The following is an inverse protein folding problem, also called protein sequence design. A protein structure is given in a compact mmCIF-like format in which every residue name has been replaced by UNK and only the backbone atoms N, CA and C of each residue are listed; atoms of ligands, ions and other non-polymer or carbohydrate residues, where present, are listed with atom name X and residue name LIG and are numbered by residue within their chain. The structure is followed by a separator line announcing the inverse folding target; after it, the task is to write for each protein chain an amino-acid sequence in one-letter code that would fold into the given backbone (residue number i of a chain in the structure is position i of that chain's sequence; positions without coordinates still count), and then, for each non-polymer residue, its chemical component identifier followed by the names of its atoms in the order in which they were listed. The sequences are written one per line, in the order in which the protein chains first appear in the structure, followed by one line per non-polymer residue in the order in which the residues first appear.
data_IF_970366078916
#
_entry.id   IF_970366078916
#
_cell.length_a   1.000
_cell.length_b   1.000
_cell.length_c   1.000
_cell.angle_alpha   90.00
_cell.angle_beta   90.00
_cell.angle_gamma   90.00
#
_symmetry.space_group_name_H-M   'P 1'
#
loop_
_entity.id
_entity.type
_entity.pdbx_description
1 polymer ?
#
# COMPACT_ATOMS: atom_id res chain seq x y z
N UNK A 1 -0.26 -28.88 41.03
CA UNK A 1 -2.05 -29.06 40.22
C UNK A 1 -2.41 -28.00 39.30
N UNK A 2 -1.94 -28.08 38.61
CA UNK A 2 -2.13 -27.18 37.00
C UNK A 2 -3.96 -26.53 37.01
N UNK A 3 -4.03 -25.65 37.24
CA UNK A 3 -4.99 -24.57 36.52
C UNK A 3 -5.08 -25.31 34.88
N UNK A 4 -6.08 -25.50 34.84
CA UNK A 4 -6.57 -25.81 33.15
C UNK A 4 -6.71 -24.42 32.65
N UNK A 5 -5.81 -23.69 32.33
CA UNK A 5 -6.04 -22.30 31.29
C UNK A 5 -7.51 -22.45 30.55
N UNK A 6 -8.53 -22.07 30.82
CA UNK A 6 -9.68 -22.17 30.38
C UNK A 6 -9.51 -21.40 28.44
N UNK A 7 -10.35 -22.46 27.50
CA UNK A 7 -9.69 -22.43 25.79
C UNK A 7 -9.92 -20.80 26.22
N UNK A 8 -9.85 -19.57 24.81
CA UNK A 8 -9.92 -18.14 24.89
C UNK A 8 -11.62 -18.62 23.72
N UNK A 9 -12.37 -18.13 24.38
CA UNK A 9 -13.74 -17.83 23.93
C UNK A 9 -14.34 -17.42 22.66
N UNK A 10 -13.83 -15.96 22.59
CA UNK A 10 -13.66 -15.17 21.67
C UNK A 10 -12.27 -14.68 20.90
N UNK A 11 -12.16 -14.05 19.76
CA UNK A 11 -11.06 -14.11 18.99
C UNK A 11 -11.72 -13.35 18.01
N UNK A 12 -11.16 -11.99 17.87
CA UNK A 12 -11.26 -10.70 16.83
C UNK A 12 -10.19 -10.45 16.06
N UNK A 13 -10.77 -10.49 14.54
CA UNK A 13 -10.08 -10.24 13.16
C UNK A 13 -9.82 -8.97 12.69
N UNK A 14 -8.92 -7.89 13.05
CA UNK A 14 -9.20 -6.49 12.27
C UNK A 14 -8.64 -5.85 11.69
N UNK A 15 -8.97 -5.59 10.53
CA UNK A 15 -8.14 -5.62 8.99
C UNK A 15 -8.12 -3.98 8.47
N UNK A 16 -7.62 -3.39 8.61
CA UNK A 16 -7.46 -2.09 8.08
C UNK A 16 -6.98 -1.67 6.74
N UNK A 17 -7.62 -1.61 5.28
CA UNK A 17 -7.00 -1.23 4.12
C UNK A 17 -6.44 -0.04 3.68
N UNK A 18 -5.43 -0.10 2.77
CA UNK A 18 -4.60 1.18 2.51
C UNK A 18 -5.60 2.24 2.08
N UNK A 19 -5.23 3.58 1.20
CA UNK A 19 -6.00 4.57 0.98
C UNK A 19 -6.23 4.12 -0.42
N UNK A 20 -7.68 4.36 -1.04
CA UNK A 20 -7.89 4.46 -2.07
C UNK A 20 -8.70 2.49 -1.99
N UNK A 21 -8.73 1.93 -1.45
CA UNK A 21 -8.92 0.53 -1.34
C UNK A 21 -10.25 0.83 -0.65
N UNK A 22 -11.42 -0.06 -1.64
CA UNK A 22 -12.68 -0.15 -0.76
C UNK A 22 -13.25 -1.73 -1.61
N UNK A 23 -13.36 -2.43 -0.89
CA UNK A 23 -13.74 -4.27 -0.92
C UNK A 23 -15.40 -4.06 -1.76
N UNK A 24 -16.41 -2.65 -1.41
CA UNK A 24 -17.44 -3.00 -2.27
C UNK A 24 -16.95 -2.23 -3.65
N UNK A 25 -16.25 -1.13 -3.86
CA UNK A 25 -16.07 -0.53 -4.88
C UNK A 25 -14.63 -1.75 -5.93
N UNK A 26 -13.82 -2.73 -5.48
CA UNK A 26 -13.06 -3.58 -6.36
C UNK A 26 -14.33 -4.76 -6.80
N UNK A 27 -14.83 -4.63 -6.32
CA UNK A 27 -16.17 -5.99 -6.67
C UNK A 27 -16.96 -5.56 -7.55
N UNK A 28 -17.14 -4.16 -7.98
CA UNK A 28 -18.35 -4.09 -9.30
C UNK A 28 -17.47 -3.27 -10.29
N UNK A 29 -16.34 -4.01 -10.45
CA UNK A 29 -15.19 -3.54 -11.71
C UNK A 29 -15.96 -4.37 -12.71
N UNK A 30 -16.77 -5.43 -12.58
CA UNK A 30 -17.21 -6.33 -13.77
C UNK A 30 -18.13 -6.07 -14.78
N UNK A 31 -17.41 -5.49 -15.57
CA UNK A 31 -18.60 -4.98 -16.88
C UNK A 31 -18.09 -3.64 -16.99
N UNK A 32 -17.33 -2.68 -17.88
CA UNK A 32 -17.44 -1.70 -18.79
C UNK A 32 -16.04 -1.04 -19.02
N UNK A 33 -15.83 -1.23 -20.06
CA UNK A 33 -14.84 -0.02 -20.63
C UNK A 33 -13.43 -0.29 -20.06
N UNK A 34 -12.63 -0.96 -20.57
CA UNK A 34 -11.00 -0.05 -19.89
C UNK A 34 -10.97 1.27 -19.78
N UNK A 35 -11.44 2.63 -19.12
CA UNK A 35 -11.09 3.76 -18.96
C UNK A 35 -11.57 4.13 -16.98
N UNK A 36 -10.50 4.31 -16.14
CA UNK A 36 -10.23 4.68 -15.32
C UNK A 36 -10.07 3.64 -13.96
N UNK A 37 -9.05 3.41 -13.74
CA UNK A 37 -8.88 3.11 -12.04
C UNK A 37 -10.28 2.74 -11.38
N UNK A 38 -10.26 1.09 -11.94
CA UNK A 38 -11.08 -0.37 -11.27
C UNK A 38 -9.86 -0.56 -10.47
N UNK A 39 -9.40 -0.25 -8.97
CA UNK A 39 -8.85 -1.06 -7.59
C UNK A 39 -9.22 -2.27 -7.70
N UNK A 40 -7.98 -3.44 -7.91
CA UNK A 40 -8.39 -4.95 -7.91
C UNK A 40 -8.32 -5.15 -6.13
N UNK A 41 -8.74 -5.92 -5.78
CA UNK A 41 -8.93 -5.97 -4.08
C UNK A 41 -7.23 -6.45 -3.70
N UNK A 42 -7.03 -5.69 -2.27
CA UNK A 42 -5.98 -5.37 -1.41
C UNK A 42 -5.95 -6.84 -0.60
N UNK A 43 -4.60 -7.36 -0.14
CA UNK A 43 -4.47 -8.71 0.43
C UNK A 43 -5.12 -8.45 1.29
N UNK A 44 -5.20 -7.41 2.00
CA UNK A 44 -6.04 -6.95 3.34
C UNK A 44 -7.41 -7.19 3.04
N UNK A 45 -8.19 -7.23 2.16
CA UNK A 45 -9.64 -7.67 1.18
C UNK A 45 -9.38 -8.94 1.54
N UNK A 46 -8.55 -9.66 0.95
CA UNK A 46 -8.76 -11.37 0.48
C UNK A 46 -8.10 -12.28 1.76
N UNK A 47 -7.21 -11.22 2.64
CA UNK A 47 -7.48 -12.10 3.78
C UNK A 47 -8.81 -11.66 5.02
N UNK A 48 -8.87 -10.98 5.18
CA UNK A 48 -10.13 -10.45 5.52
C UNK A 48 -11.51 -11.35 5.08
N UNK A 49 -11.43 -12.20 4.08
CA UNK A 49 -12.09 -12.82 3.05
C UNK A 49 -12.14 -14.44 4.05
N UNK A 50 -10.75 -14.88 3.80
CA UNK A 50 -10.20 -16.24 4.64
C UNK A 50 -9.93 -16.29 6.15
N UNK A 51 -10.64 -15.05 6.51
CA UNK A 51 -10.12 -15.14 8.24
C UNK A 51 -12.63 -15.65 8.86
N UNK A 52 -12.37 -16.45 9.77
CA UNK A 52 -13.37 -17.17 9.79
C UNK A 52 -14.90 -16.09 10.70
N UNK A 53 -15.89 -16.40 10.60
CA UNK A 53 -16.71 -15.88 11.11
C UNK A 53 -17.48 -16.09 12.09
N UNK A 54 -18.47 -16.06 13.52
CA UNK A 54 -19.41 -17.01 13.68
C UNK A 54 -18.84 -18.00 14.80
N UNK A 55 -19.41 -18.90 15.41
CA UNK A 55 -19.09 -19.95 16.31
C UNK A 55 -18.33 -20.97 15.66
N UNK A 56 -17.31 -21.52 16.05
CA UNK A 56 -16.69 -22.45 15.67
C UNK A 56 -15.91 -23.37 16.88
N UNK A 57 -16.63 -24.97 17.07
CA UNK A 57 -16.50 -25.31 18.87
C UNK A 57 -17.23 -24.48 19.81
N UNK A 58 -15.82 -24.54 20.58
CA UNK A 58 -15.81 -23.66 21.83
C UNK A 58 -15.51 -22.39 21.30
N UNK A 59 -15.25 -21.56 20.36
CA UNK A 59 -14.69 -20.16 20.01
C UNK A 59 -15.43 -19.42 19.34
N UNK A 60 -16.20 -18.05 19.43
CA UNK A 60 -16.53 -17.23 18.71
C UNK A 60 -15.43 -16.22 17.86
N UNK A 61 -15.43 -16.64 16.77
CA UNK A 61 -14.70 -15.41 15.56
C UNK A 61 -15.43 -14.49 15.49
N UNK A 62 -14.91 -13.45 15.67
CA UNK A 62 -15.49 -11.81 14.42
C UNK A 62 -14.60 -11.53 13.90
N UNK A 63 -14.64 -10.63 12.79
CA UNK A 63 -13.74 -10.18 11.93
C UNK A 63 -14.83 -8.68 11.40
N UNK A 64 -14.04 -7.84 11.65
CA UNK A 64 -14.05 -6.39 11.03
C UNK A 64 -13.29 -5.68 9.90
N UNK A 65 -13.84 -5.48 9.07
CA UNK A 65 -12.63 -5.14 7.72
C UNK A 65 -12.95 -3.25 7.90
N UNK A 66 -12.60 -2.53 8.16
CA UNK A 66 -12.19 -0.98 7.74
C UNK A 66 -11.16 -0.48 6.71
N UNK A 67 -12.42 -0.04 5.65
CA UNK A 67 -11.87 0.86 4.41
C UNK A 67 -10.83 1.85 4.32
N UNK A 68 -9.77 2.07 3.68
CA UNK A 68 -9.21 2.70 3.78
C UNK A 68 -9.42 4.24 4.04
N UNK A 69 -8.31 5.15 4.03
CA UNK A 69 -8.64 6.52 4.38
C UNK A 69 -8.42 7.06 2.89
N UNK A 70 -9.96 7.88 2.49
CA UNK A 70 -9.98 8.47 1.30
C UNK A 70 -11.16 7.54 0.61
N UNK A 71 -11.65 6.73 0.67
CA UNK A 71 -13.08 5.97 0.44
C UNK A 71 -14.44 6.14 1.51
N UNK A 72 -15.20 6.37 0.69
CA UNK A 72 -16.74 6.32 1.34
C UNK A 72 -17.75 5.23 0.63
N UNK A 73 -18.21 4.41 1.07
CA UNK A 73 -18.82 3.22 0.61
C UNK A 73 -20.24 3.96 -0.39
N UNK A 74 -20.12 3.12 -1.90
CA UNK A 74 -20.85 3.56 -2.84
C UNK A 74 -21.07 5.13 -3.07
N UNK A 75 -19.57 5.84 -2.87
CA UNK A 75 -19.53 7.06 -3.85
C UNK A 75 -18.17 7.17 -4.49
N UNK A 76 -18.45 8.02 -5.45
CA UNK A 76 -17.03 8.29 -6.24
C UNK A 76 -16.09 8.73 -5.14
N UNK A 77 -15.03 8.06 -5.59
CA UNK A 77 -14.01 8.21 -4.90
C UNK A 77 -13.53 9.76 -5.17
N UNK A 78 -13.54 10.95 -4.10
CA UNK A 78 -13.18 11.93 -4.16
C UNK A 78 -11.44 11.79 -4.06
N UNK A 79 -10.92 12.86 -5.05
CA UNK A 79 -10.03 12.70 -5.13
C UNK A 79 -9.57 13.65 -4.13
N UNK A 80 -10.55 14.76 -3.61
CA UNK A 80 -9.74 15.68 -2.73
C UNK A 80 -9.80 15.24 -1.27
N UNK A 81 -10.58 14.07 -0.74
CA UNK A 81 -10.89 13.77 0.53
C UNK A 81 -10.04 12.72 0.69
N UNK A 82 -9.56 11.79 -0.06
CA UNK A 82 -7.66 10.86 -0.18
C UNK A 82 -6.87 12.01 0.16
N UNK A 83 -6.80 13.36 -0.19
CA UNK A 83 -5.54 14.08 -0.38
C UNK A 83 -5.78 15.42 0.71
N UNK A 84 -6.52 15.52 1.55
CA UNK A 84 -6.56 17.03 2.52
C UNK A 84 -6.38 16.15 3.83
N UNK A 85 -6.82 14.84 4.24
CA UNK A 85 -5.78 14.44 5.83
C UNK A 85 -6.49 14.54 6.64
N UNK A 86 -7.55 16.35 6.97
CA UNK A 86 -7.90 16.74 7.75
C UNK A 86 -9.19 16.98 8.26
N UNK A 87 -10.12 15.80 7.71
CA UNK A 87 -11.33 15.91 8.47
C UNK A 87 -11.37 14.36 9.27
N UNK A 88 -12.89 14.37 9.77
CA UNK A 88 -13.26 13.30 10.72
C UNK A 88 -12.88 11.94 10.24
N UNK A 89 -11.92 11.68 8.99
CA UNK A 89 -11.45 10.36 8.44
C UNK A 89 -9.93 10.41 8.90
N UNK A 90 -9.05 10.56 9.39
CA UNK A 90 -7.74 10.35 9.81
C UNK A 90 -7.55 8.83 10.23
N UNK A 91 -6.51 8.42 10.23
CA UNK A 91 -6.52 7.14 11.22
C UNK A 91 -6.78 7.00 12.56
N UNK A 92 -6.92 8.04 13.38
CA UNK A 92 -7.40 7.79 14.80
C UNK A 92 -8.80 7.50 14.99
N UNK A 93 -9.44 8.70 13.81
CA UNK A 93 -10.99 8.32 13.91
C UNK A 93 -11.62 6.95 13.25
N UNK A 94 -10.50 6.15 12.38
CA UNK A 94 -11.13 5.13 11.63
C UNK A 94 -10.93 3.84 13.16
N UNK A 95 -9.83 4.07 13.80
CA UNK A 95 -9.60 3.19 14.77
C UNK A 95 -10.64 3.41 16.05
N UNK A 96 -10.92 4.34 16.13
CA UNK A 96 -11.97 5.08 17.22
C UNK A 96 -13.40 4.26 16.84
N UNK A 97 -13.69 4.52 15.88
CA UNK A 97 -14.64 4.08 15.27
C UNK A 97 -14.70 2.28 14.74
N UNK A 98 -13.61 1.31 14.50
CA UNK A 98 -13.52 -0.03 14.30
C UNK A 98 -13.46 -0.42 15.90
N UNK A 99 -12.89 0.51 17.04
CA UNK A 99 -13.23 0.23 18.04
C UNK A 99 -14.92 -0.26 18.78
N UNK A 100 -15.44 1.11 18.37
CA UNK A 100 -16.94 0.56 18.66
C UNK A 100 -17.64 -0.46 18.19
N UNK A 101 -17.35 -0.33 16.63
CA UNK A 101 -18.01 -1.40 15.95
C UNK A 101 -17.87 -2.94 16.53
N UNK A 102 -16.30 -3.56 16.93
CA UNK A 102 -15.84 -4.45 17.52
C UNK A 102 -16.92 -4.40 18.91
N UNK A 103 -16.88 -3.39 19.43
CA UNK A 103 -17.70 -3.28 21.09
C UNK A 103 -19.12 -3.52 20.78
N UNK A 104 -19.68 -3.31 20.10
CA UNK A 104 -20.99 -3.74 19.62
C UNK A 104 -21.06 -5.15 19.49
N UNK A 105 -20.07 -5.92 18.47
CA UNK A 105 -20.75 -7.00 18.04
C UNK A 105 -20.00 -8.20 19.14
N UNK A 106 -18.87 -7.75 19.59
CA UNK A 106 -19.06 -8.47 21.10
C UNK A 106 -19.94 -8.33 22.19
N UNK A 107 -21.05 -7.50 22.43
CA UNK A 107 -22.02 -7.29 22.92
C UNK A 107 -22.54 -8.06 22.35
N UNK A 108 -23.06 -8.40 21.09
CA UNK A 108 -24.27 -8.77 20.54
C UNK A 108 -23.36 -10.71 20.52
N UNK A 109 -22.69 -10.79 20.09
CA UNK A 109 -21.77 -12.31 20.59
C UNK A 109 -22.14 -13.00 21.64
N UNK A 110 -21.93 -11.82 23.10
CA UNK A 110 -22.22 -12.04 24.12
C UNK A 110 -23.43 -12.65 24.85
N UNK A 111 -24.45 -11.50 24.41
CA UNK A 111 -25.68 -11.53 24.31
C UNK A 111 -26.51 -13.01 23.87
N UNK A 112 -26.05 -13.59 22.44
CA UNK A 112 -26.57 -14.45 21.91
C UNK A 112 -26.35 -15.97 22.58
N UNK A 113 -24.58 -15.68 22.89
CA UNK A 113 -24.11 -16.65 23.60
C UNK A 113 -24.00 -16.84 25.09
N UNK A 114 -24.89 -16.67 26.21
CA UNK A 114 -23.96 -16.41 27.05
C UNK A 114 -23.58 -17.25 28.24
N UNK A 115 -23.46 -18.47 27.20
CA UNK A 115 -22.48 -19.91 27.80
C UNK A 115 -21.12 -19.18 27.64
N UNK A 116 -20.31 -18.80 26.78
CA UNK A 116 -19.40 -18.01 26.25
C UNK A 116 -18.96 -16.90 27.32
N UNK A 117 -18.24 -17.34 28.48
CA UNK A 117 -17.81 -16.45 29.08
C UNK A 117 -16.48 -16.13 28.95
N UNK A 118 -15.91 -15.37 28.02
CA UNK A 118 -14.21 -15.31 27.44
C UNK A 118 -13.27 -14.96 28.57
N UNK A 119 -12.46 -15.96 28.77
CA UNK A 119 -11.15 -15.72 29.54
C UNK A 119 -10.74 -14.80 29.26
N UNK A 120 -10.80 -14.85 28.34
CA UNK A 120 -9.78 -13.41 27.25
C UNK A 120 -10.02 -13.20 26.09
N UNK A 121 -10.06 -11.78 25.47
CA UNK A 121 -10.16 -11.64 24.11
C UNK A 121 -9.19 -11.44 23.53
N UNK A 122 -8.76 -12.40 22.25
CA UNK A 122 -7.96 -12.35 21.31
C UNK A 122 -7.65 -11.97 20.08
N UNK A 123 -6.94 -10.77 19.78
CA UNK A 123 -6.90 -10.18 19.01
C UNK A 123 -5.87 -10.35 17.47
N UNK A 124 -6.11 -10.22 16.34
CA UNK A 124 -5.32 -10.53 14.92
C UNK A 124 -5.50 -8.95 14.56
N UNK A 125 -4.82 -8.27 14.23
CA UNK A 125 -4.56 -7.07 13.36
C UNK A 125 -3.82 -6.99 12.33
N UNK A 126 -4.70 -6.90 11.12
CA UNK A 126 -3.75 -6.40 9.68
C UNK A 126 -4.24 -5.28 9.09
N UNK A 127 -2.93 -4.70 9.06
CA UNK A 127 -3.25 -3.74 7.69
C UNK A 127 -1.86 -3.08 6.74
N UNK A 128 -2.69 -2.46 5.63
CA UNK A 128 -1.65 -1.70 4.70
C UNK A 128 -1.55 -0.39 4.32
N UNK A 129 -0.62 -0.29 4.36
CA UNK A 129 -0.08 1.71 4.16
C UNK A 129 -0.57 2.06 5.60
N UNK A 130 -1.49 3.26 5.68
CA UNK A 130 -2.22 3.62 6.16
C UNK A 130 -2.54 2.94 7.46
N UNK A 131 -3.48 1.96 6.82
CA UNK A 131 -3.94 0.83 7.33
C UNK A 131 -3.37 0.31 8.29
N UNK A 132 -2.03 -0.24 8.10
CA UNK A 132 -0.95 -0.59 8.63
C UNK A 132 -0.39 0.46 10.07
N UNK A 133 -0.40 1.94 9.90
CA UNK A 133 -0.12 2.73 10.78
C UNK A 133 -1.73 2.41 12.00
N UNK A 134 -2.61 2.19 11.50
CA UNK A 134 -4.13 1.86 12.09
C UNK A 134 -3.65 1.21 13.08
N UNK A 135 -3.11 -0.21 12.39
CA UNK A 135 -3.27 -1.14 13.07
C UNK A 135 -2.10 -1.11 14.47
N UNK A 136 -0.87 -0.45 14.01
CA UNK A 136 -0.25 -0.36 14.96
C UNK A 136 -0.67 0.50 16.27
N UNK A 137 -1.40 1.89 15.58
CA UNK A 137 -2.18 2.69 16.73
C UNK A 137 -3.46 1.80 17.49
N UNK A 138 -3.84 1.11 17.01
CA UNK A 138 -4.64 0.37 18.28
C UNK A 138 -4.25 -0.91 18.81
N UNK A 139 -2.85 -1.44 18.20
CA UNK A 139 -2.22 -1.88 19.07
C UNK A 139 -1.55 -1.66 20.18
N UNK A 140 -1.01 -0.43 19.93
CA UNK A 140 -0.84 0.97 21.27
C UNK A 140 -2.30 0.62 22.66
N UNK A 141 -3.38 1.31 21.89
CA UNK A 141 -4.41 1.49 22.59
C UNK A 141 -5.02 0.04 22.79
N UNK A 142 -4.94 -1.15 22.72
CA UNK A 142 -5.41 -2.62 23.36
C UNK A 142 -4.28 -2.72 24.11
N UNK A 143 -2.80 -2.40 23.89
CA UNK A 143 -2.05 -2.59 25.05
C UNK A 143 -1.93 -1.88 26.44
N UNK A 144 -2.15 -0.56 26.52
CA UNK A 144 -2.53 0.54 27.26
C UNK A 144 -3.39 0.46 28.73
N UNK A 145 -4.58 -0.21 27.96
CA UNK A 145 -5.78 -0.38 28.31
C UNK A 145 -6.33 0.87 29.01
N UNK A 146 -7.52 0.45 29.87
CA UNK A 146 -8.35 1.43 30.94
C UNK A 146 -9.88 2.18 29.63
N UNK A 147 -9.92 3.22 30.40
CA UNK A 147 -10.91 3.87 30.25
C UNK A 147 -11.37 4.88 29.09
N UNK A 148 -10.33 4.70 28.06
CA UNK A 148 -10.03 5.11 26.26
C UNK A 148 -10.74 3.61 25.41
N UNK A 149 -10.68 2.69 26.52
CA UNK A 149 -11.48 1.62 25.62
C UNK A 149 -13.52 1.20 25.70
N UNK A 150 -13.65 0.90 24.67
CA UNK A 150 -15.18 0.68 24.99
C UNK A 150 -15.40 -0.34 26.20
N UNK A 151 -16.26 -0.26 27.40
CA UNK A 151 -16.37 -1.43 28.50
C UNK A 151 -16.48 -2.63 28.00
N UNK A 152 -17.01 -2.99 26.50
CA UNK A 152 -16.87 -4.87 26.21
C UNK A 152 -15.43 -5.32 25.88
N UNK A 153 -14.91 -4.41 25.63
CA UNK A 153 -13.25 -4.75 25.64
C UNK A 153 -12.15 -4.22 26.89
N UNK A 154 -12.80 -3.68 28.15
CA UNK A 154 -12.29 -3.55 28.88
C UNK A 154 -11.06 -4.59 29.38
N UNK A 155 -11.99 -5.64 29.69
CA UNK A 155 -11.75 -7.10 30.11
C UNK A 155 -9.98 -7.22 29.71
N UNK A 156 -9.64 -8.98 30.10
CA UNK A 156 -8.06 -9.54 29.42
C UNK A 156 -8.30 -9.69 28.31
N UNK A 157 -7.03 -9.13 27.59
CA UNK A 157 -6.82 -9.15 26.03
C UNK A 157 -5.38 -9.47 26.04
N UNK A 158 -5.42 -10.55 24.84
CA UNK A 158 -4.25 -10.30 24.19
C UNK A 158 -3.67 -9.97 22.73
N UNK A 159 -3.31 -9.91 22.04
CA UNK A 159 -2.72 -9.28 20.52
C UNK A 159 -2.04 -10.60 20.36
N UNK A 160 -2.91 -11.69 19.21
CA UNK A 160 -1.87 -12.75 18.96
C UNK A 160 -0.72 -12.22 17.52
N UNK A 161 -1.37 -11.74 16.61
CA UNK A 161 -0.80 -11.71 15.69
C UNK A 161 -1.15 -9.88 14.99
N UNK A 162 0.12 -9.67 14.62
CA UNK A 162 0.19 -8.32 13.86
C UNK A 162 0.96 -8.73 12.54
N UNK A 163 0.39 -8.20 11.44
CA UNK A 163 -0.02 -8.36 9.88
C UNK A 163 0.68 -7.05 9.13
N UNK A 164 1.51 -6.54 9.03
CA UNK A 164 1.62 -5.31 8.46
C UNK A 164 2.03 -5.57 6.87
N UNK A 165 1.59 -4.37 6.00
CA UNK A 165 2.06 -4.61 4.64
C UNK A 165 2.99 -2.65 4.47
N UNK A 166 3.91 -2.63 4.35
CA UNK A 166 4.56 -2.23 3.89
C UNK A 166 4.18 0.05 5.01
N UNK A 167 4.21 -0.37 6.10
CA UNK A 167 3.72 1.09 6.64
C UNK A 167 3.78 2.34 6.00
N UNK A 168 3.30 3.35 5.96
CA UNK A 168 3.32 4.38 5.86
C UNK A 168 1.99 5.27 6.46
N UNK A 169 2.93 6.44 7.96
CA UNK A 169 1.93 7.38 8.65
C UNK A 169 1.43 8.05 7.83
N UNK A 170 1.64 9.05 6.72
CA UNK A 170 1.28 9.72 5.87
C UNK A 170 1.91 9.59 4.73
N UNK A 171 0.75 10.19 4.08
CA UNK A 171 1.31 10.24 2.46
C UNK A 171 1.28 11.75 2.20
N UNK A 172 2.44 12.54 2.19
CA UNK A 172 2.73 13.50 2.19
C UNK A 172 2.13 14.61 1.05
N UNK A 173 0.87 14.95 1.07
CA UNK A 173 0.18 15.87 0.27
C UNK A 173 0.15 17.41 -0.26
N UNK A 174 0.88 17.53 -1.11
CA UNK A 174 1.81 18.90 -1.34
C UNK A 174 0.88 20.32 -0.96
N UNK A 175 -0.87 19.78 -1.33
CA UNK A 175 -1.48 21.04 -0.99
C UNK A 175 -1.82 21.17 0.40
N UNK A 176 -1.22 20.82 1.33
CA UNK A 176 -1.51 20.87 2.44
C UNK A 176 -0.55 21.58 3.31
N UNK A 177 0.26 22.06 3.02
CA UNK A 177 1.39 22.82 3.68
C UNK A 177 2.03 21.82 4.77
N UNK A 178 2.40 20.78 5.26
CA UNK A 178 3.23 19.60 5.35
C UNK A 178 4.08 19.32 4.20
N UNK A 179 5.37 19.54 4.33
CA UNK A 179 6.31 19.78 3.14
C UNK A 179 7.47 18.81 2.92
N UNK A 180 7.32 18.36 3.94
CA UNK A 180 8.68 17.25 4.70
C UNK A 180 8.12 15.71 4.77
N UNK A 181 8.66 14.86 4.17
CA UNK A 181 8.27 13.31 5.01
C UNK A 181 9.17 13.11 6.03
N UNK A 182 10.64 13.62 6.06
CA UNK A 182 11.09 13.48 6.91
C UNK A 182 10.78 13.78 8.03
N UNK A 183 9.38 14.31 8.13
CA UNK A 183 9.08 15.43 9.87
C UNK A 183 8.41 13.56 11.00
N UNK A 184 8.99 13.05 11.48
CA UNK A 184 8.21 11.95 12.52
C UNK A 184 7.31 12.43 13.45
N UNK A 185 6.28 13.50 13.25
CA UNK A 185 5.27 14.26 13.91
C UNK A 185 4.36 13.48 13.33
N UNK A 186 3.78 12.49 13.77
CA UNK A 186 2.13 11.21 13.43
C UNK A 186 1.13 11.94 13.89
N UNK A 187 0.99 13.05 13.79
CA UNK A 187 -0.09 14.16 14.98
C UNK A 187 -0.85 13.03 15.51
N UNK A 188 -0.24 12.80 16.69
CA UNK A 188 -0.68 12.44 17.83
C UNK A 188 -0.86 10.50 17.71
N UNK A 189 -0.08 9.70 16.55
CA UNK A 189 -0.61 8.38 16.49
C UNK A 189 0.99 7.93 17.32
N UNK A 190 0.48 6.66 17.81
CA UNK A 190 1.28 5.71 18.65
C UNK A 190 1.65 4.59 17.63
N UNK A 191 2.83 5.16 17.01
CA UNK A 191 3.05 3.77 15.97
C UNK A 191 4.03 3.25 15.97
N UNK A 192 5.07 3.18 17.54
CA UNK A 192 5.99 2.27 18.04
C UNK A 192 4.92 0.90 18.76
N UNK A 193 5.82 -0.24 17.78
CA UNK A 193 5.61 -1.79 18.36
C UNK A 193 6.61 -2.06 19.51
N UNK A 194 6.15 -1.82 20.67
CA UNK A 194 7.05 -2.39 21.70
C UNK A 194 6.94 -3.88 21.71
N UNK A 195 8.43 -4.47 22.43
CA UNK A 195 8.59 -5.73 22.86
C UNK A 195 6.72 -6.62 23.62
N UNK A 196 6.82 -7.47 23.32
CA UNK A 196 5.52 -8.48 23.75
C UNK A 196 4.13 -7.80 23.94
N UNK A 197 4.08 -6.16 23.10
CA UNK A 197 3.05 -5.69 22.00
C UNK A 197 1.73 -6.64 21.83
N UNK A 198 2.82 -7.93 20.57
CA UNK A 198 1.79 -8.95 20.59
C UNK A 198 2.89 -10.44 20.23
N UNK A 199 2.24 -11.44 20.27
CA UNK A 199 2.68 -12.63 20.46
C UNK A 199 3.80 -12.64 19.26
N UNK A 200 3.49 -12.16 18.72
CA UNK A 200 4.19 -12.19 16.92
C UNK A 200 3.53 -10.91 15.93
N UNK A 201 4.79 -9.76 15.80
CA UNK A 201 4.69 -9.12 14.43
C UNK A 201 5.42 -9.53 13.66
N UNK A 202 4.87 -9.15 12.34
CA UNK A 202 5.49 -9.33 11.05
C UNK A 202 4.99 -8.07 10.14
N UNK A 203 6.57 -7.63 9.55
CA UNK A 203 5.95 -6.59 8.28
C UNK A 203 6.56 -7.17 7.23
N UNK A 204 5.62 -7.34 5.91
CA UNK A 204 6.47 -7.13 4.90
C UNK A 204 6.67 -6.03 4.05
N UNK A 205 7.73 -5.60 3.67
CA UNK A 205 8.32 -4.02 3.45
C UNK A 205 8.50 -4.43 1.57
N UNK A 206 8.51 -3.10 0.76
CA UNK A 206 8.62 -3.09 -0.49
C UNK A 206 9.87 -2.48 -0.34
N UNK A 207 11.00 -3.86 -0.97
CA UNK A 207 12.13 -3.45 -1.56
C UNK A 207 12.52 -2.63 -2.66
N UNK A 208 11.74 -2.33 -3.53
CA UNK A 208 11.90 -1.55 -4.80
C UNK A 208 10.78 -0.10 -4.67
N UNK A 209 10.14 -0.19 -3.51
CA UNK A 209 9.12 1.60 -3.09
C UNK A 209 10.69 2.46 -3.36
N UNK A 210 9.92 3.69 -4.04
CA UNK A 210 11.56 4.87 -4.58
C UNK A 210 10.30 6.17 -4.09
N UNK A 211 9.23 6.49 -4.14
CA UNK A 211 8.65 7.36 -4.18
C UNK A 211 9.02 8.01 -2.93
N UNK A 212 8.95 9.61 -2.82
CA UNK A 212 9.35 10.19 -1.74
C UNK A 212 8.02 10.81 -0.83
N UNK A 213 6.96 10.36 -1.58
CA UNK A 213 5.54 10.60 -0.21
C UNK A 213 5.60 9.39 0.29
N UNK A 214 5.91 8.15 -0.19
CA UNK A 214 5.50 7.09 0.84
C UNK A 214 6.84 6.67 2.08
N UNK A 215 7.02 7.79 2.62
CA UNK A 215 7.92 6.70 4.16
C UNK A 215 7.69 5.52 4.57
N UNK A 216 8.53 4.88 4.51
CA UNK A 216 8.69 3.84 4.98
C UNK A 216 8.36 3.70 6.86
N UNK A 217 7.72 3.09 7.68
CA UNK A 217 7.91 3.11 9.02
C UNK A 217 8.53 1.62 9.70
N UNK A 218 9.43 1.34 9.92
CA UNK A 218 10.20 0.13 10.33
C UNK A 218 9.29 -0.35 11.54
N UNK A 219 9.93 -2.27 11.12
CA UNK A 219 9.63 -2.74 12.85
C UNK A 219 10.71 -3.47 12.92
N UNK A 220 10.89 -4.70 14.00
CA UNK A 220 11.77 -4.85 14.56
C UNK A 220 11.86 -6.42 13.76
N UNK A 221 10.77 -6.47 13.03
CA UNK A 221 10.72 -8.14 12.24
C UNK A 221 10.27 -7.75 10.55
N UNK A 222 10.83 -7.04 10.26
CA UNK A 222 10.42 -6.59 8.55
C UNK A 222 11.68 -7.03 7.95
N UNK A 223 10.27 -7.89 6.84
CA UNK A 223 10.82 -8.88 5.70
C UNK A 223 10.87 -8.11 4.65
N UNK A 224 12.10 -7.42 3.96
CA UNK A 224 11.90 -6.81 2.57
C UNK A 224 11.59 -8.00 1.53
N UNK A 225 11.07 -7.40 0.74
CA UNK A 225 10.48 -8.46 -0.71
C UNK A 225 10.62 -7.77 -2.03
N UNK A 226 10.31 -8.17 -2.99
CA UNK A 226 10.67 -7.73 -4.33
C UNK A 226 9.34 -7.05 -4.32
N UNK A 227 9.35 -5.44 -5.36
CA UNK A 227 8.27 -4.68 -5.67
C UNK A 227 7.65 -3.75 -4.97
N UNK A 228 7.01 -2.74 -5.42
CA UNK A 228 6.57 -1.43 -4.87
C UNK A 228 5.24 -1.78 -3.77
N UNK A 229 5.30 -0.46 -3.54
CA UNK A 229 3.96 -0.39 -2.10
C UNK A 229 2.88 -1.27 -2.62
N UNK A 230 2.29 -1.29 -3.80
CA UNK A 230 0.95 -2.12 -3.75
C UNK A 230 0.48 -3.41 -4.54
N UNK A 231 2.69 -3.73 -4.87
CA UNK A 231 2.90 -5.33 -5.31
C UNK A 231 2.65 -5.87 -3.77
N UNK A 232 3.31 -5.47 -3.11
CA UNK A 232 3.45 -5.97 -1.55
C UNK A 232 1.60 -5.70 -0.70
N UNK A 233 0.80 -4.68 -0.75
CA UNK A 233 -0.45 -4.87 0.26
C UNK A 233 -1.61 -5.25 -1.05
N UNK A 234 -1.38 -5.24 -2.47
CA UNK A 234 -2.25 -5.19 -3.73
C UNK A 234 -3.15 -3.91 -3.53
N UNK A 235 -4.56 -4.30 -4.88
CA UNK A 235 -4.80 -3.01 -5.39
C UNK A 235 -4.45 -2.51 -6.49
N UNK A 236 -3.08 -3.97 -7.45
CA UNK A 236 -3.44 -2.66 -9.02
C UNK A 236 -4.19 -4.03 -9.63
N UNK A 237 -4.80 -4.51 -10.81
CA UNK A 237 -5.48 -5.04 -11.73
C UNK A 237 -4.57 -5.96 -12.16
N UNK A 238 -5.16 -7.34 -12.67
CA UNK A 238 -4.36 -8.53 -12.80
C UNK A 238 -3.24 -7.96 -14.08
N UNK A 239 -4.14 -7.00 -15.20
CA UNK A 239 -3.23 -6.39 -16.15
C UNK A 239 -3.68 -4.95 -15.68
N UNK A 240 -2.50 -4.18 -16.07
CA UNK A 240 -2.44 -2.93 -16.25
C UNK A 240 -1.35 -2.37 -17.45
N UNK A 241 -2.25 -1.42 -18.27
CA UNK A 241 -1.74 -0.64 -18.83
C UNK A 241 -0.38 0.34 -18.76
N UNK A 242 0.35 0.32 -17.83
CA UNK A 242 1.40 1.66 -17.27
C UNK A 242 1.77 2.52 -18.40
N UNK A 243 1.95 3.31 -18.35
CA UNK A 243 2.27 4.61 -18.79
C UNK A 243 3.25 5.86 -18.32
N UNK A 244 4.31 5.83 -17.79
CA UNK A 244 5.07 6.91 -17.00
C UNK A 244 6.37 7.25 -17.43
N UNK A 245 6.15 8.42 -17.42
CA UNK A 245 7.73 9.27 -17.26
C UNK A 245 8.16 9.26 -16.28
N UNK A 246 9.83 8.34 -16.47
CA UNK A 246 10.86 8.15 -15.82
C UNK A 246 11.80 8.80 -15.33
N UNK A 247 12.04 10.17 -16.38
CA UNK A 247 12.74 11.41 -15.63
C UNK A 247 11.66 12.75 -15.78
N UNK A 248 12.24 13.60 -14.81
CA UNK A 248 11.50 15.01 -14.81
C UNK A 248 11.43 15.52 -15.88
N UNK A 249 10.19 15.56 -16.65
CA UNK A 249 10.26 16.25 -18.11
C UNK A 249 11.33 17.63 -17.94
N UNK A 250 11.87 17.49 -19.12
CA UNK A 250 13.22 18.93 -19.66
C UNK A 250 12.36 20.07 -20.03
N UNK A 251 12.68 21.06 -20.25
CA UNK A 251 12.26 22.04 -21.44
C UNK A 251 12.94 22.53 -22.15
N UNK A 252 13.04 23.46 -23.40
CA UNK A 252 13.03 24.41 -23.88
C UNK A 252 12.39 25.35 -24.52
N UNK A 253 12.84 26.32 -24.61
CA UNK A 253 12.11 27.54 -24.82
C UNK A 253 12.75 27.74 -26.85
N UNK A 254 12.31 27.83 -27.84
CA UNK A 254 12.65 27.82 -29.04
C UNK A 254 11.63 28.46 -30.17
N UNK A 255 12.72 29.12 -31.25
CA UNK A 255 11.32 29.24 -32.41
C UNK A 255 10.44 28.22 -32.59
N UNK A 256 9.40 28.46 -33.09
CA UNK A 256 8.17 27.56 -33.61
C UNK A 256 8.53 26.79 -34.52
N UNK A 257 9.31 27.28 -35.48
CA UNK A 257 10.32 26.77 -37.20
C UNK A 257 11.23 25.13 -36.27
N UNK A 258 11.36 25.49 -35.33
CA UNK A 258 12.77 24.89 -34.63
C UNK A 258 11.76 23.00 -34.41
N UNK A 259 12.41 22.16 -34.57
CA UNK A 259 12.38 20.84 -34.45
C UNK A 259 12.70 20.68 -33.08
N UNK A 260 11.41 19.63 -32.61
CA UNK A 260 11.65 19.32 -31.10
C UNK A 260 13.28 18.00 -30.87
N UNK A 261 13.64 17.36 -31.93
CA UNK A 261 14.85 16.66 -32.08
C UNK A 261 15.75 17.12 -31.99
N UNK A 262 15.97 18.74 -32.00
CA UNK A 262 17.34 19.65 -31.89
C UNK A 262 17.08 20.17 -30.48
N UNK A 263 16.21 20.19 -30.07
CA UNK A 263 16.39 20.87 -28.70
C UNK A 263 16.81 20.28 -27.53
N UNK A 264 17.94 21.11 -26.59
CA UNK A 264 18.08 20.71 -25.42
C UNK A 264 17.73 19.89 -25.03
N UNK A 265 16.22 20.50 -24.58
CA UNK A 265 15.63 19.30 -23.56
C UNK A 265 15.75 17.95 -24.33
N UNK A 266 15.60 17.66 -25.33
CA UNK A 266 15.48 16.26 -25.74
C UNK A 266 16.87 15.52 -26.12
N UNK A 267 18.14 16.63 -26.66
CA UNK A 267 19.37 15.94 -26.29
C UNK A 267 19.71 14.84 -24.93
N UNK A 268 19.35 16.16 -24.18
CA UNK A 268 19.61 16.13 -22.51
C UNK A 268 19.14 14.75 -22.20
N UNK A 269 17.68 14.20 -23.03
CA UNK A 269 16.74 13.33 -22.15
C UNK A 269 17.45 12.17 -23.27
N UNK A 270 17.69 12.36 -24.25
CA UNK A 270 18.60 11.08 -25.20
C UNK A 270 19.44 10.82 -24.67
N UNK A 271 20.26 11.55 -23.77
CA UNK A 271 21.76 11.07 -23.39
C UNK A 271 21.36 10.24 -22.22
N UNK A 272 20.17 10.52 -21.49
CA UNK A 272 19.78 10.01 -19.88
C UNK A 272 19.25 8.81 -20.42
N UNK A 273 18.72 8.27 -21.79
CA UNK A 273 17.74 7.36 -21.67
C UNK A 273 19.21 6.06 -21.88
N UNK A 274 20.20 6.76 -22.91
CA UNK A 274 21.18 5.88 -23.21
C UNK A 274 22.16 5.26 -22.10
N UNK A 275 22.05 6.14 -21.08
CA UNK A 275 23.16 6.30 -19.85
C UNK A 275 22.16 5.48 -18.97
N UNK A 276 21.41 6.34 -17.87
CA UNK A 276 20.31 5.73 -16.75
C UNK A 276 19.18 4.56 -17.11
N UNK A 277 18.74 4.83 -18.42
CA UNK A 277 18.02 3.43 -18.62
C UNK A 277 18.24 2.40 -19.34
N UNK A 278 19.80 2.88 -20.12
CA UNK A 278 20.11 1.51 -21.02
C UNK A 278 19.89 0.09 -20.67
N UNK A 279 19.76 -0.42 -19.61
CA UNK A 279 19.67 -1.59 -18.76
C UNK A 279 18.00 -2.21 -18.83
N UNK A 280 17.04 -1.04 -19.15
CA UNK A 280 15.70 -1.42 -19.05
C UNK A 280 15.15 -2.81 -20.06
N UNK A 281 14.95 -3.58 -20.14
CA UNK A 281 14.92 -4.70 -20.96
C UNK A 281 13.23 -4.12 -21.56
N UNK A 282 13.07 -5.07 -22.44
CA UNK A 282 11.26 -4.94 -23.00
C UNK A 282 10.51 -4.92 -22.31
N UNK A 283 9.40 -4.38 -22.67
CA UNK A 283 9.44 -2.83 -23.74
C UNK A 283 10.07 -2.14 -23.26
N UNK A 284 11.11 -1.50 -23.98
CA UNK A 284 12.43 -0.11 -24.39
C UNK A 284 11.86 0.87 -23.69
N UNK A 285 12.25 1.37 -23.09
CA UNK A 285 11.86 3.12 -22.90
C UNK A 285 12.12 3.89 -24.04
N UNK A 286 11.73 5.00 -24.29
CA UNK A 286 11.86 6.18 -25.40
C UNK A 286 12.36 7.39 -24.83
N UNK A 287 12.49 8.42 -26.02
CA UNK A 287 12.04 9.91 -25.31
C UNK A 287 10.68 10.45 -26.03
N UNK A 288 10.03 10.85 -24.98
CA UNK A 288 8.68 10.98 -25.39
C UNK A 288 8.54 12.52 -25.62
N UNK A 289 8.30 13.38 -26.43
CA UNK A 289 8.36 14.37 -26.25
C UNK A 289 6.77 15.22 -26.98
N UNK A 290 6.66 16.83 -26.55
CA UNK A 290 5.54 17.55 -26.54
C UNK A 290 5.94 18.94 -26.70
N UNK A 291 4.98 19.58 -27.50
CA UNK A 291 5.21 21.17 -27.59
C UNK A 291 4.40 21.97 -26.84
N UNK A 292 4.15 22.91 -26.83
CA UNK A 292 3.30 24.08 -26.51
C UNK A 292 3.69 25.43 -26.84
N UNK A 293 2.86 26.15 -28.11
CA UNK A 293 2.70 27.31 -28.09
C UNK A 293 3.18 28.36 -26.80
N UNK A 294 3.97 29.22 -26.99
CA UNK A 294 3.87 30.26 -26.25
C UNK A 294 3.28 31.38 -26.65
N UNK A 295 2.33 32.01 -25.73
CA UNK A 295 1.00 33.86 -26.55
C UNK A 295 2.17 34.56 -26.74
N UNK A 296 2.31 34.73 -27.61
CA UNK A 296 2.98 36.32 -28.02
C UNK A 296 3.04 37.59 -27.39
N UNK A 297 3.41 38.33 -26.75
CA UNK A 297 2.99 39.14 -25.70
C UNK A 297 1.94 40.26 -26.91
N UNK A 298 0.93 40.85 -26.48
CA UNK A 298 0.13 41.60 -27.90
C UNK A 298 1.27 43.02 -27.73
N UNK A 299 1.80 42.68 -28.93
CA UNK A 299 2.48 44.69 -29.00
C UNK A 299 3.40 44.42 -29.57
N UNK A 300 4.11 43.38 -29.72
CA UNK A 300 5.89 43.14 -30.63
C UNK A 300 5.54 41.86 -31.69
N UNK A 301 6.43 42.70 -32.68
CA UNK A 301 7.22 41.94 -33.54
C UNK A 301 7.68 41.26 -33.72
N UNK A 302 7.20 40.11 -32.19
CA UNK A 302 8.14 38.94 -31.98
C UNK A 302 7.74 37.56 -32.68
N UNK A 303 9.01 37.18 -33.21
CA UNK A 303 8.74 35.86 -33.73
C UNK A 303 7.96 34.70 -32.97
N UNK A 304 7.08 33.89 -33.83
CA UNK A 304 6.26 33.02 -32.58
C UNK A 304 7.10 31.61 -32.11
N UNK A 305 7.29 31.65 -30.15
CA UNK A 305 7.74 30.99 -30.02
C UNK A 305 7.61 29.49 -29.49
N UNK A 306 7.91 28.65 -29.26
CA UNK A 306 7.31 27.26 -28.42
C UNK A 306 7.86 26.92 -27.24
N UNK A 307 7.15 26.00 -26.39
CA UNK A 307 8.09 25.27 -25.12
C UNK A 307 8.23 24.13 -25.72
N UNK A 308 9.26 23.47 -25.73
CA UNK A 308 9.12 21.84 -26.80
C UNK A 308 9.79 21.35 -24.83
N UNK A 309 9.14 20.10 -24.59
CA UNK A 309 9.29 19.15 -23.63
C UNK A 309 9.76 17.92 -24.18
N UNK A 310 10.94 17.45 -23.27
CA UNK A 310 11.34 15.87 -23.58
C UNK A 310 11.22 14.90 -22.25
N UNK A 311 11.07 13.85 -21.87
CA UNK A 311 10.95 12.82 -21.24
C UNK A 311 11.31 11.80 -21.43
N UNK A 312 11.92 10.61 -20.66
CA UNK A 312 12.29 9.31 -20.83
C UNK A 312 10.51 8.85 -20.37
N UNK A 313 10.06 8.13 -21.33
CA UNK A 313 8.92 7.68 -21.56
C UNK A 313 8.75 6.07 -21.40
N UNK A 314 7.92 5.38 -20.97
CA UNK A 314 7.80 3.90 -20.96
C UNK A 314 6.63 3.32 -20.62
N UNK A 315 6.13 2.59 -21.57
CA UNK A 315 4.67 1.47 -21.65
C UNK A 315 5.01 0.65 -22.12
N UNK A 316 4.06 -0.33 -20.75
CA UNK A 316 4.11 -1.97 -20.86
C UNK A 316 2.64 -2.20 -20.68
N UNK A 317 2.44 -3.42 -20.56
CA UNK A 317 1.63 -4.20 -19.87
C UNK A 317 2.13 -4.64 -18.34
N UNK A 318 2.05 -4.71 -17.92
CA UNK A 318 2.00 -5.56 -16.17
C UNK A 318 1.38 -6.13 -15.18
N UNK A 319 1.23 -6.77 -14.19
CA UNK A 319 0.66 -7.78 -14.40
C UNK A 319 0.73 -7.73 -12.61
N UNK A 320 -0.95 -7.82 -11.39
CA UNK A 320 -0.96 -7.25 -10.48
C UNK A 320 -0.43 -8.67 -9.52
N UNK A 321 -0.80 -9.94 -10.23
CA UNK A 321 -0.14 -11.23 -9.56
C UNK A 321 0.25 -11.15 -8.66
N UNK A 322 1.98 -10.44 -8.40
CA UNK A 322 3.11 -10.39 -7.56
C UNK A 322 2.32 -10.39 -6.02
N UNK A 323 1.14 -9.71 -5.81
CA UNK A 323 0.77 -9.31 -4.60
C UNK A 323 0.09 -11.02 -3.56
N UNK A 324 -0.38 -11.47 -4.88
CA UNK A 324 -0.63 -12.95 -4.40
C UNK A 324 0.10 -13.62 -3.52
N UNK A 325 1.50 -13.71 -4.39
CA UNK A 325 2.75 -13.93 -3.03
C UNK A 325 3.00 -13.78 -1.71
N UNK A 326 2.52 -12.23 -1.89
CA UNK A 326 2.76 -11.42 -0.46
C UNK A 326 0.86 -11.77 0.37
N UNK A 327 0.06 -12.22 -0.52
CA UNK A 327 -1.16 -12.37 0.43
C UNK A 327 -0.62 -14.25 1.23
N UNK A 328 0.04 -14.94 0.13
CA UNK A 328 0.19 -16.63 0.54
C UNK A 328 1.04 -16.35 1.77
N UNK A 329 2.49 -15.49 1.52
CA UNK A 329 3.51 -15.32 2.63
C UNK A 329 2.53 -15.20 3.68
N UNK A 330 1.85 -13.90 3.94
CA UNK A 330 1.51 -13.26 5.33
C UNK A 330 0.17 -14.06 5.92
N UNK A 331 -0.29 -15.08 5.11
CA UNK A 331 -1.27 -16.12 5.31
C UNK A 331 -0.54 -16.82 5.84
N UNK A 332 0.51 -17.94 5.52
CA UNK A 332 1.15 -18.77 6.45
C UNK A 332 1.76 -18.37 7.82
N UNK A 333 2.79 -17.50 7.37
CA UNK A 333 3.12 -16.81 8.59
C UNK A 333 1.90 -16.63 9.92
N UNK A 334 0.75 -15.71 9.31
CA UNK A 334 -0.09 -15.79 10.42
C UNK A 334 -0.60 -16.95 11.09
N UNK A 335 -1.03 -18.07 9.81
CA UNK A 335 -1.54 -19.15 10.29
C UNK A 335 -0.64 -20.27 11.31
N UNK A 336 0.95 -20.03 10.94
CA UNK A 336 1.68 -20.49 12.01
C UNK A 336 2.15 -19.52 13.40
N UNK A 337 1.51 -18.42 13.40
CA UNK A 337 1.36 -18.07 14.66
C UNK A 337 0.10 -18.24 15.21
N UNK A 338 -0.63 -19.16 14.82
CA UNK A 338 -2.70 -19.20 15.22
C UNK A 338 -3.03 -18.90 15.06
N UNK A 339 -3.07 -17.93 13.98
CA UNK A 339 -4.39 -17.23 13.33
C UNK A 339 -5.01 -18.11 12.38
N UNK A 340 -6.66 -18.24 12.44
CA UNK A 340 -7.28 -19.56 12.18
C UNK A 340 -7.69 -19.22 10.00
N UNK A 341 -6.77 -18.93 9.70
CA UNK A 341 -7.53 -18.40 8.39
C UNK A 341 -7.61 -19.85 7.42
N UNK A 342 -8.80 -19.51 6.63
CA UNK A 342 -9.03 -20.45 5.35
C UNK A 342 -7.96 -21.23 4.51
N UNK A 343 -7.55 -22.11 3.86
CA UNK A 343 -6.55 -22.59 2.99
C UNK A 343 -6.80 -21.41 1.46
N UNK A 344 -5.76 -21.50 1.13
CA UNK A 344 -6.06 -20.37 -0.28
C UNK A 344 -6.56 -21.52 -1.32
N UNK A 345 -7.91 -21.43 -1.51
CA UNK A 345 -8.37 -22.06 -2.56
C UNK A 345 -8.23 -22.13 -4.17
N UNK A 346 -9.18 -23.28 -5.04
CA UNK A 346 -8.27 -22.60 -6.21
C UNK A 346 -9.40 -21.56 -7.13
N UNK A 347 -10.19 -20.66 -6.18
CA UNK A 347 -10.04 -19.41 -6.41
C UNK A 347 -9.14 -18.36 -7.40
N UNK A 348 -9.69 -17.69 -8.68
CA UNK A 348 -9.02 -17.05 -9.78
C UNK A 348 -8.34 -15.64 -8.65
N UNK A 349 -9.02 -15.26 -7.55
CA UNK A 349 -8.32 -14.21 -6.71
C UNK A 349 -7.67 -14.79 -6.08
N UNK A 350 -6.70 -16.14 -5.73
CA UNK A 350 -5.68 -16.88 -5.05
C UNK A 350 -4.53 -17.12 -6.40
N UNK A 351 -5.06 -17.33 -7.40
CA UNK A 351 -4.51 -18.29 -8.39
C UNK A 351 -3.08 -17.53 -8.77
N UNK A 352 -1.97 -18.43 -9.07
CA UNK A 352 -0.74 -17.77 -9.15
C UNK A 352 -0.30 -18.61 -10.40
N UNK A 353 -0.02 -17.72 -11.76
CA UNK A 353 0.72 -18.05 -12.89
C UNK A 353 1.82 -18.59 -12.96
N UNK A 354 2.13 -19.93 -14.00
CA UNK A 354 3.17 -21.01 -13.56
C UNK A 354 4.44 -20.70 -13.53
N UNK A 355 4.59 -19.64 -13.77
CA UNK A 355 6.11 -18.74 -13.97
C UNK A 355 6.37 -18.16 -12.77
N UNK A 356 4.98 -17.74 -11.79
CA UNK A 356 5.31 -17.22 -10.65
C UNK A 356 5.51 -18.49 -9.52
N UNK A 357 4.79 -19.09 -9.65
CA UNK A 357 5.42 -20.73 -9.00
C UNK A 357 6.46 -20.93 -8.03
N UNK A 358 7.36 -21.17 -9.13
CA UNK A 358 8.90 -21.10 -8.38
C UNK A 358 9.54 -19.73 -7.79
N UNK A 359 9.13 -18.87 -7.75
CA UNK A 359 9.42 -17.21 -7.08
C UNK A 359 8.77 -17.57 -5.79
N UNK A 360 7.32 -17.32 -6.04
CA UNK A 360 6.50 -17.49 -4.73
C UNK A 360 7.32 -18.66 -3.89
N UNK A 361 7.66 -19.59 -4.61
CA UNK A 361 8.03 -20.80 -2.99
C UNK A 361 9.66 -20.45 -2.61
N UNK A 362 10.44 -19.81 -3.60
CA UNK A 362 11.69 -19.15 -3.13
C UNK A 362 11.48 -17.90 -2.04
N UNK A 363 10.37 -17.12 -2.32
CA UNK A 363 10.02 -15.81 -1.34
C UNK A 363 9.16 -16.35 -0.11
N UNK A 364 8.80 -17.75 -0.24
CA UNK A 364 8.25 -18.20 1.64
C UNK A 364 9.20 -18.85 2.11
N UNK A 365 10.27 -19.69 1.44
CA UNK A 365 11.15 -19.99 1.55
C UNK A 365 12.28 -18.69 2.96
N UNK A 366 12.25 -17.61 2.43
CA UNK A 366 13.12 -16.52 2.84
C UNK A 366 12.17 -16.05 3.92
N UNK A 367 10.90 -15.60 3.78
CA UNK A 367 10.03 -14.72 4.56
C UNK A 367 10.00 -16.02 5.84
N UNK A 368 9.46 -17.63 5.40
CA UNK A 368 9.85 -18.48 6.67
C UNK A 368 11.10 -18.67 7.57
N UNK A 369 12.13 -17.55 7.64
CA UNK A 369 13.11 -17.54 7.99
C UNK A 369 14.33 -19.43 7.00
N UNK A 370 13.70 -20.08 6.24
CA UNK A 370 14.22 -21.19 6.18
C UNK A 370 16.01 -21.07 5.28
N UNK A 371 15.70 -20.15 4.54
CA UNK A 371 17.20 -19.08 4.00
C UNK A 371 16.99 -17.75 4.38
N UNK A 372 18.34 -16.76 4.40
CA UNK A 372 18.62 -15.78 4.46
C UNK A 372 18.43 -14.84 3.79
N UNK A 373 18.04 -15.06 2.65
CA UNK A 373 18.16 -13.89 1.28
C UNK A 373 17.02 -14.72 0.09
N UNK A 374 16.57 -13.93 0.00
CA UNK A 374 15.32 -14.48 -1.70
C UNK A 374 16.74 -15.27 -2.53
N UNK A 375 16.36 -16.37 -3.01
CA UNK A 375 17.59 -17.15 -3.08
C UNK A 375 17.15 -16.98 -5.38
N UNK A 376 16.50 -15.58 -5.32
CA UNK A 376 15.87 -15.81 -6.90
C UNK A 376 17.39 -15.34 -7.69
N UNK A 377 17.16 -16.13 -9.18
CA UNK A 377 18.30 -15.77 -9.53
C UNK A 377 18.58 -14.92 -10.74
N UNK A 378 19.12 -14.23 -11.69
CA UNK A 378 19.04 -12.94 -12.38
C UNK A 378 17.97 -13.32 -13.40
N UNK A 379 17.62 -14.48 -14.17
CA UNK A 379 16.26 -14.61 -14.52
C UNK A 379 15.05 -14.21 -13.91
N UNK A 380 14.76 -14.46 -13.10
CA UNK A 380 13.78 -14.66 -12.16
C UNK A 380 13.89 -13.04 -11.91
N UNK A 381 14.87 -11.98 -11.60
CA UNK A 381 14.86 -11.38 -11.43
C UNK A 381 13.86 -10.08 -12.25
N UNK A 382 15.06 -10.41 -13.57
CA UNK A 382 14.42 -10.04 -14.64
C UNK A 382 12.92 -9.93 -15.54
N UNK A 383 12.44 -11.13 -14.63
CA UNK A 383 11.37 -11.73 -15.29
C UNK A 383 10.34 -10.69 -14.24
N UNK A 384 10.40 -10.51 -12.71
CA UNK A 384 9.75 -9.66 -12.21
C UNK A 384 9.49 -8.78 -12.24
N UNK A 385 10.81 -7.49 -12.92
CA UNK A 385 11.25 -6.30 -12.93
C UNK A 385 10.51 -5.85 -14.34
N UNK A 386 10.15 -6.82 -15.32
CA UNK A 386 9.49 -6.92 -16.70
C UNK A 386 8.42 -6.67 -16.51
N UNK A 387 7.86 -7.71 -16.02
CA UNK A 387 6.42 -7.78 -15.81
C UNK A 387 5.37 -7.91 -14.80
N UNK A 388 6.18 -8.00 -13.19
CA UNK A 388 5.34 -7.71 -12.43
C UNK A 388 5.42 -6.84 -11.09
N UNK A 389 6.62 -6.55 -11.42
CA UNK A 389 7.53 -5.32 -10.29
C UNK A 389 6.68 -3.57 -11.18
N UNK A 390 5.52 -3.31 -10.91
CA UNK A 390 5.16 -2.51 -11.26
C UNK A 390 5.96 -0.86 -10.89
N UNK A 391 6.17 0.25 -12.22
CA UNK A 391 6.84 1.37 -12.09
C UNK A 391 6.27 2.56 -10.99
N UNK A 392 6.11 2.48 -9.84
CA UNK A 392 5.54 3.13 -8.93
C UNK A 392 6.07 4.60 -8.43
N UNK A 393 7.27 4.67 -8.82
CA UNK A 393 7.56 6.01 -8.98
C UNK A 393 7.92 6.50 -9.82
N UNK A 394 7.81 8.15 -10.79
CA UNK A 394 7.14 8.28 -11.74
C UNK A 394 6.97 9.98 -11.82
N UNK A 395 7.56 10.68 -13.18
CA UNK A 395 7.01 12.39 -12.95
C UNK A 395 6.00 12.52 -13.91
N UNK A 396 4.79 11.45 -13.32
CA UNK A 396 3.52 11.82 -14.03
C UNK A 396 3.09 12.73 -13.44
N UNK A 397 2.39 14.30 -14.59
CA UNK A 397 1.49 15.16 -13.52
C UNK A 397 0.44 14.65 -12.99
N UNK A 398 -0.07 15.11 -12.03
CA UNK A 398 -1.60 15.38 -12.01
C UNK A 398 -2.51 15.64 -12.61
N UNK A 399 -3.78 15.13 -13.34
CA UNK A 399 -4.36 15.49 -14.06
C UNK A 399 -5.38 16.44 -14.41
N UNK A 400 -4.60 17.20 -15.58
CA UNK A 400 -5.29 18.31 -15.95
C UNK A 400 -4.04 19.19 -15.78
N UNK A 401 -2.67 19.27 -15.11
CA UNK A 401 -1.01 19.78 -14.77
C UNK A 401 -0.72 19.52 -15.69
N UNK A 402 -0.43 19.14 -17.32
CA UNK A 402 0.72 18.95 -18.49
C UNK A 402 1.80 19.61 -18.17
N UNK A 403 1.81 20.73 -17.29
CA UNK A 403 2.72 21.76 -18.04
C UNK A 403 3.33 22.99 -16.98
N UNK A 404 3.86 22.06 -15.66
CA UNK A 404 4.65 22.88 -14.30
C UNK A 404 5.54 22.55 -14.17
N UNK A 405 6.12 23.77 -13.76
CA UNK A 405 7.79 23.36 -13.26
C UNK A 405 7.51 22.81 -11.40
N UNK A 406 6.82 22.91 -10.77
CA UNK A 406 6.42 22.92 -9.20
C UNK A 406 6.26 21.03 -9.15
N UNK A 407 6.94 20.86 -8.25
CA UNK A 407 7.33 19.75 -7.91
C UNK A 407 6.49 18.63 -7.14
N UNK A 408 5.09 19.73 -6.24
CA UNK A 408 4.09 19.27 -5.64
C UNK A 408 3.03 18.86 -6.55
N UNK A 409 3.27 18.96 -7.92
CA UNK A 409 2.09 18.48 -8.75
C UNK A 409 2.97 17.10 -9.25
N UNK A 410 3.86 16.47 -8.73
CA UNK A 410 4.22 14.75 -9.29
C UNK A 410 4.14 14.14 -8.36
N UNK A 411 3.18 13.71 -7.82
CA UNK A 411 2.61 13.01 -6.37
C UNK A 411 3.54 11.59 -6.24
N UNK A 412 3.51 10.89 -7.19
CA UNK A 412 4.97 9.93 -7.06
C UNK A 412 6.16 10.05 -7.51
N UNK A 413 6.92 11.42 -7.30
CA UNK A 413 8.10 11.60 -7.98
C UNK A 413 8.77 10.67 -6.66
N UNK A 414 10.17 10.21 -7.85
CA UNK A 414 10.71 9.67 -6.66
C UNK A 414 12.03 10.27 -5.99
N UNK A 415 12.20 9.92 -4.63
CA UNK A 415 13.20 10.55 -3.77
C UNK A 415 14.65 10.71 -4.49
N UNK A 416 15.30 11.78 -4.34
CA UNK A 416 16.80 12.10 -4.62
C UNK A 416 17.32 11.05 -4.38
N UNK A 417 17.78 10.39 -2.63
CA UNK A 417 18.20 9.83 -1.94
C UNK A 417 17.59 8.05 -1.62
N UNK A 418 16.73 8.01 -2.70
CA UNK A 418 16.06 6.51 -2.12
C UNK A 418 14.71 6.93 -1.13
N UNK A 419 14.16 5.92 -0.85
CA UNK A 419 13.04 6.05 -0.28
C UNK A 419 12.69 6.57 1.19
N UNK A 420 12.50 7.95 2.29
CA UNK A 420 12.83 7.48 3.40
C UNK A 420 12.59 6.78 4.21
N UNK A 421 13.02 6.10 5.54
CA UNK A 421 13.12 4.98 6.00
C UNK A 421 13.23 5.69 7.44
N UNK A 422 12.23 5.73 8.25
CA UNK A 422 11.50 5.80 9.81
C UNK A 422 12.10 4.47 10.40
N UNK A 423 12.94 4.80 11.66
CA UNK A 423 12.80 3.65 12.68
C UNK A 423 11.72 3.40 13.19
N UNK A 424 11.70 1.92 13.98
CA UNK A 424 10.11 1.74 15.09
C UNK A 424 10.36 2.83 16.20
N UNK A 425 8.98 4.07 16.60
CA UNK A 425 8.93 4.98 17.30
C UNK A 425 8.74 4.08 18.81
N UNK A 426 9.26 5.05 20.19
CA UNK A 426 9.21 4.43 20.80
C UNK A 426 7.42 3.98 21.15
N UNK A 427 7.24 3.27 22.12
CA UNK A 427 5.62 3.01 22.21
C UNK A 427 5.21 3.51 23.41
#
# INVERSE_FOLDING_TARGET
MDKQTGSATLRVGIFFDGTGNNQANAMDSDGGEAGSYGNAPSNIALLHALYPSGRMGDQCFLKLYVEGVGTVQGAPDSAYDGLTGRGCTGVQARVDTALLDVAEQVRHCLASAPQVLPGYIAFDLFGFSRGAAAARHLANRLAKGGQSLPSELQGDRVIEFVGLFDTVAAIVAPLQGNFDPANDDYDGLQLGLGQGIARQVVQLVAGDERRHNFPLIRSDNDIVVPGVHSNIGGGYPLSLREQVLLCKPQSSRVLAITPAERTQAYLAVDALLDSTFAELDEPRARVQVWEEPLAGHRGRRDDPEKKVYAAVYREREVSGHLSRVYLSVMRELAVRGGVPFEALGEDEAHRLPEELQVISRKLHDFALGRCLQPQLTPAEHALLRSKYVHTSAHWNAFKGLRNSALDMLYIDRPAAGGRVVHDNPPS
#
